data_IF_569220504189
#
_entry.id   IF_569220504189
#
_cell.length_a   1.000
_cell.length_b   1.000
_cell.length_c   1.000
_cell.angle_alpha   90.00
_cell.angle_beta   90.00
_cell.angle_gamma   90.00
#
_symmetry.space_group_name_H-M   'P 1'
#
loop_
_entity.id
_entity.type
_entity.pdbx_description
1 polymer ?
#
# COMPACT_ATOMS: atom_id res chain seq x y z
N UNK A 1 26.63 25.35 -10.85
CA UNK A 1 26.01 24.13 -10.41
C UNK A 1 24.10 24.19 -11.13
N UNK A 2 24.55 23.36 -11.95
CA UNK A 2 22.87 22.80 -11.76
C UNK A 2 21.97 22.22 -10.73
N UNK A 3 20.87 22.89 -10.50
CA UNK A 3 20.30 22.20 -9.41
C UNK A 3 19.21 21.03 -10.72
N UNK A 4 19.24 20.02 -10.19
CA UNK A 4 18.28 18.96 -10.91
C UNK A 4 17.05 19.54 -11.01
N UNK A 5 16.39 19.64 -11.87
CA UNK A 5 15.05 19.40 -11.66
C UNK A 5 13.96 18.50 -10.72
N UNK A 6 13.25 19.70 -9.98
CA UNK A 6 12.57 18.88 -9.26
C UNK A 6 11.65 18.04 -9.99
N UNK A 7 11.68 16.28 -9.21
CA UNK A 7 11.04 15.71 -9.91
C UNK A 7 8.97 16.04 -9.02
N UNK A 8 8.29 16.00 -9.79
CA UNK A 8 6.70 15.64 -9.31
C UNK A 8 6.21 15.28 -8.13
N UNK A 9 5.47 16.03 -7.35
CA UNK A 9 5.29 15.44 -6.16
C UNK A 9 4.52 14.26 -5.85
N UNK A 10 3.86 14.05 -7.08
CA UNK A 10 2.70 12.89 -7.53
C UNK A 10 3.38 12.31 -8.50
N UNK A 11 3.33 10.66 -8.76
CA UNK A 11 3.65 9.82 -9.37
C UNK A 11 2.42 8.61 -9.72
N UNK A 12 2.76 8.03 -10.89
CA UNK A 12 1.82 6.55 -11.36
C UNK A 12 2.95 5.70 -10.52
N UNK A 13 2.03 4.60 -9.51
CA UNK A 13 2.41 3.44 -9.53
C UNK A 13 1.40 2.26 -10.19
N UNK A 14 1.74 1.64 -10.70
CA UNK A 14 1.19 -0.11 -10.26
C UNK A 14 1.57 -0.97 -9.59
N UNK A 15 0.52 -1.84 -9.64
CA UNK A 15 0.68 -2.63 -8.57
C UNK A 15 -0.13 -3.92 -8.95
N UNK A 16 0.42 -4.97 -9.23
CA UNK A 16 0.14 -6.68 -9.56
C UNK A 16 0.09 -7.86 -8.44
N UNK A 17 -0.71 -7.48 -7.79
CA UNK A 17 -0.93 -8.15 -6.44
C UNK A 17 -1.14 -9.45 -6.54
N UNK A 18 -1.13 -10.33 -6.16
CA UNK A 18 -1.57 -12.08 -5.91
C UNK A 18 -2.17 -12.45 -4.65
N UNK A 19 -2.86 -13.47 -5.08
CA UNK A 19 -4.22 -14.48 -4.47
C UNK A 19 -4.78 -13.06 -3.77
N UNK A 20 -5.53 -12.38 -4.53
CA UNK A 20 -6.86 -11.77 -4.29
C UNK A 20 -7.82 -12.78 -3.63
N UNK A 21 -7.89 -13.89 -3.74
CA UNK A 21 -8.74 -14.74 -4.41
C UNK A 21 -9.07 -15.55 -2.64
N UNK A 22 -10.47 -15.98 -2.40
CA UNK A 22 -10.63 -16.98 -1.21
C UNK A 22 -9.89 -18.48 -1.74
N UNK A 23 -9.89 -19.39 -0.92
CA UNK A 23 -9.30 -20.89 -0.86
C UNK A 23 -10.91 -21.28 -0.98
N UNK A 24 -11.93 -20.46 -0.03
CA UNK A 24 -13.28 -21.32 0.64
C UNK A 24 -14.05 -20.05 0.15
N UNK A 25 -14.97 -19.82 1.36
CA UNK A 25 -15.67 -18.69 1.34
C UNK A 25 -15.42 -17.38 1.80
N UNK A 26 -15.47 -15.80 1.02
CA UNK A 26 -14.58 -14.81 1.29
C UNK A 26 -14.72 -14.10 2.53
N UNK A 27 -13.48 -14.10 3.17
CA UNK A 27 -13.45 -13.59 4.69
C UNK A 27 -12.34 -12.90 5.01
N UNK A 28 -12.38 -12.05 6.33
CA UNK A 28 -11.18 -11.44 6.64
C UNK A 28 -10.31 -11.75 6.63
N UNK A 29 -9.91 -13.04 6.63
CA UNK A 29 -8.54 -13.99 7.02
C UNK A 29 -8.32 -15.11 5.41
N UNK A 30 -9.66 -15.13 4.55
CA UNK A 30 -9.52 -15.64 3.26
C UNK A 30 -9.74 -14.76 2.60
N UNK A 31 -8.74 -14.07 1.76
CA UNK A 31 -9.28 -13.34 1.30
C UNK A 31 -7.73 -12.17 0.46
N UNK A 32 -7.33 -11.43 -0.44
CA UNK A 32 -6.62 -10.23 -0.21
C UNK A 32 -5.29 -10.39 0.25
N UNK A 33 -4.39 -11.47 -0.01
CA UNK A 33 -3.38 -12.29 0.87
C UNK A 33 -2.05 -11.29 0.09
N UNK A 34 -2.16 -11.04 -0.66
CA UNK A 34 -1.02 -9.99 -1.11
C UNK A 34 -0.97 -8.80 -0.89
N UNK A 35 -2.25 -8.07 -1.18
CA UNK A 35 -2.92 -7.16 -0.62
C UNK A 35 -2.70 -6.73 0.65
N UNK A 36 -2.61 -7.59 1.76
CA UNK A 36 -2.61 -7.32 3.33
C UNK A 36 -1.19 -7.72 3.58
N UNK A 37 -0.44 -8.62 3.37
CA UNK A 37 0.91 -8.50 3.01
C UNK A 37 1.64 -7.25 2.76
N UNK A 38 1.56 -6.51 1.79
CA UNK A 38 2.19 -5.31 1.37
C UNK A 38 1.51 -4.60 2.40
N UNK A 39 0.58 -3.88 2.38
CA UNK A 39 0.06 -3.11 3.38
C UNK A 39 0.63 -2.97 4.70
N UNK A 40 0.75 -4.17 5.45
CA UNK A 40 1.33 -4.28 6.32
C UNK A 40 3.54 -4.27 6.21
N UNK A 41 3.77 -4.22 5.40
CA UNK A 41 5.03 -3.78 4.62
C UNK A 41 5.37 -2.30 4.87
N UNK A 42 4.12 -1.34 4.22
CA UNK A 42 4.47 0.11 3.91
C UNK A 42 3.98 0.66 5.28
N UNK A 43 3.07 0.14 6.06
CA UNK A 43 3.02 0.63 7.39
C UNK A 43 4.24 0.61 7.90
N UNK A 44 4.75 -0.36 8.14
CA UNK A 44 5.99 -1.02 9.06
C UNK A 44 6.89 0.14 8.31
N UNK A 45 7.18 0.37 7.09
CA UNK A 45 8.41 1.28 6.81
C UNK A 45 8.32 2.90 7.07
N UNK A 46 9.14 3.28 7.09
CA UNK A 46 9.07 4.70 7.52
C UNK A 46 9.43 5.51 6.16
N UNK A 47 8.37 6.23 6.21
CA UNK A 47 7.74 7.13 5.04
C UNK A 47 8.99 8.25 5.35
N UNK A 48 10.08 8.85 4.32
CA UNK A 48 10.83 9.87 4.41
C UNK A 48 9.44 11.46 4.42
N UNK A 49 9.73 12.33 5.22
CA UNK A 49 9.80 13.54 5.71
C UNK A 49 9.08 14.25 4.49
N UNK A 50 7.77 14.24 4.43
CA UNK A 50 7.00 14.97 3.18
C UNK A 50 6.44 14.06 2.28
N UNK A 51 6.50 12.98 2.78
CA UNK A 51 5.28 11.88 1.91
C UNK A 51 4.14 12.18 2.49
N UNK A 52 3.54 12.89 1.54
CA UNK A 52 1.76 12.42 2.18
C UNK A 52 0.98 11.09 1.98
N UNK A 53 1.82 9.84 1.65
CA UNK A 53 1.47 8.66 2.05
C UNK A 53 1.04 8.26 3.56
N UNK A 54 -0.45 8.92 3.78
CA UNK A 54 -0.88 8.54 5.42
C UNK A 54 -1.48 7.11 4.93
N UNK A 55 -0.78 5.88 5.97
CA UNK A 55 -1.31 4.74 5.64
C UNK A 55 -2.95 4.92 6.43
N UNK A 56 -3.89 5.13 5.83
CA UNK A 56 -5.19 5.36 6.10
C UNK A 56 -5.53 3.54 6.84
N UNK A 57 -4.70 3.16 7.92
CA UNK A 57 -5.60 1.62 8.31
C UNK A 57 -7.43 1.90 8.92
N UNK A 58 -8.24 2.18 7.79
CA UNK A 58 -9.60 2.11 8.35
C UNK A 58 -9.73 0.54 9.17
N UNK A 59 -9.80 0.49 10.12
CA UNK A 59 -10.07 -0.58 10.63
C UNK A 59 -11.62 -0.41 10.21
N UNK A 60 -12.65 -1.59 9.46
CA UNK A 60 -13.92 -1.92 9.26
C UNK A 60 -14.05 -2.45 10.40
N UNK A 61 -15.50 -1.66 11.49
CA UNK A 61 -15.85 -2.44 12.50
C UNK A 61 -17.45 -2.95 11.71
N UNK A 62 -17.08 -4.05 11.89
CA UNK A 62 -18.63 -4.98 12.29
C UNK A 62 -19.47 -4.66 11.08
#
# INVERSE_FOLDING_TARGET
RRVPPQAPPVTLQLLFLDGEEAFGDWSDTDSLYGARHLAARMAARGHPAGSELSAMVSRCRD
#
